data_IF_864328481601
#
_entry.id   IF_864328481601
#
_cell.length_a   1.000
_cell.length_b   1.000
_cell.length_c   1.000
_cell.angle_alpha   90.00
_cell.angle_beta   90.00
_cell.angle_gamma   90.00
#
_symmetry.space_group_name_H-M   'P 1'
#
loop_
_entity.id
_entity.type
_entity.pdbx_description
1 polymer ?
#
# COMPACT_ATOMS: atom_id res chain seq x y z
N UNK A 1 -46.84 13.60 -34.06
CA UNK A 1 -46.93 14.27 -32.90
C UNK A 1 -46.84 12.98 -31.64
N UNK A 2 -48.23 12.07 -31.67
CA UNK A 2 -48.43 11.28 -30.75
C UNK A 2 -47.73 9.74 -31.09
N UNK A 3 -47.53 9.42 -32.12
CA UNK A 3 -47.09 8.34 -32.54
C UNK A 3 -45.26 8.09 -32.27
N UNK A 4 -44.63 9.64 -32.35
CA UNK A 4 -43.35 9.56 -32.24
C UNK A 4 -43.36 9.73 -30.39
N UNK A 5 -43.93 10.52 -29.99
CA UNK A 5 -44.11 10.43 -28.38
C UNK A 5 -44.02 9.00 -27.89
N UNK A 6 -44.74 8.10 -28.43
CA UNK A 6 -45.22 6.70 -27.86
C UNK A 6 -44.06 5.96 -28.32
N UNK A 7 -43.12 6.09 -29.51
CA UNK A 7 -41.85 5.48 -29.49
C UNK A 7 -41.07 5.97 -28.73
N UNK A 8 -40.86 7.68 -28.27
CA UNK A 8 -40.13 7.59 -27.64
C UNK A 8 -40.09 7.22 -26.48
N UNK A 9 -41.23 7.39 -25.77
CA UNK A 9 -41.83 6.81 -24.38
C UNK A 9 -41.15 5.17 -24.23
N UNK A 10 -41.35 4.71 -25.36
CA UNK A 10 -41.06 3.09 -25.29
C UNK A 10 -39.54 2.80 -25.17
N UNK A 11 -38.88 3.69 -25.87
CA UNK A 11 -37.87 3.66 -26.32
C UNK A 11 -36.99 3.73 -25.03
N UNK A 12 -37.06 5.32 -24.00
CA UNK A 12 -36.98 5.15 -22.36
C UNK A 12 -37.17 4.38 -21.76
N UNK A 13 -38.28 3.39 -21.79
CA UNK A 13 -38.95 2.15 -21.16
C UNK A 13 -37.78 1.16 -21.22
N UNK A 14 -37.96 0.77 -22.53
CA UNK A 14 -36.82 -0.50 -22.68
C UNK A 14 -35.20 0.35 -22.61
N UNK A 15 -34.84 1.61 -22.48
CA UNK A 15 -33.37 1.86 -22.00
C UNK A 15 -33.07 1.45 -20.50
N UNK A 16 -34.25 2.15 -19.46
CA UNK A 16 -34.06 1.84 -18.31
C UNK A 16 -34.69 0.88 -17.76
N UNK A 17 -35.36 0.31 -18.51
CA UNK A 17 -35.71 -1.73 -18.36
C UNK A 17 -34.08 -2.30 -18.73
N UNK A 18 -33.51 -2.42 -19.63
CA UNK A 18 -32.28 -2.75 -19.54
C UNK A 18 -30.89 -2.13 -18.80
N UNK A 19 -30.81 -0.76 -18.47
CA UNK A 19 -30.08 0.05 -17.60
C UNK A 19 -30.39 -0.88 -15.96
N UNK A 20 -31.78 -1.26 -15.59
CA UNK A 20 -32.04 -1.75 -14.46
C UNK A 20 -31.79 -3.57 -14.36
N UNK A 21 -32.04 -3.96 -15.77
CA UNK A 21 -30.89 -5.28 -15.82
C UNK A 21 -30.01 -5.63 -15.79
N UNK A 22 -28.95 -4.40 -15.78
CA UNK A 22 -27.45 -4.49 -16.19
C UNK A 22 -27.11 -4.36 -14.57
N UNK A 23 -27.74 -3.63 -13.90
CA UNK A 23 -27.21 -3.00 -12.56
C UNK A 23 -27.78 -4.23 -11.40
N UNK A 24 -28.90 -5.22 -12.07
CA UNK A 24 -29.40 -6.32 -11.35
C UNK A 24 -28.36 -7.52 -11.22
N UNK A 25 -27.70 -7.12 -13.16
CA UNK A 25 -26.51 -8.32 -12.96
C UNK A 25 -25.53 -7.86 -12.16
N UNK A 26 -24.89 -6.93 -12.58
CA UNK A 26 -24.01 -6.56 -11.66
C UNK A 26 -23.77 -6.83 -10.23
N UNK A 27 -24.91 -6.50 -9.91
CA UNK A 27 -25.13 -6.61 -8.26
C UNK A 27 -25.04 -8.20 -7.86
N UNK A 28 -25.33 -8.86 -8.71
CA UNK A 28 -25.52 -10.19 -8.83
C UNK A 28 -24.05 -10.80 -8.86
N UNK A 29 -23.80 -11.08 -9.70
CA UNK A 29 -21.90 -10.98 -9.98
C UNK A 29 -20.97 -10.15 -8.54
N UNK A 30 -21.23 -9.24 -8.08
CA UNK A 30 -20.89 -8.75 -7.29
C UNK A 30 -21.20 -9.87 -6.02
N UNK A 31 -22.21 -9.63 -5.42
CA UNK A 31 -22.72 -10.59 -4.64
C UNK A 31 -22.31 -11.61 -4.05
N UNK A 32 -21.70 -12.15 -5.34
CA UNK A 32 -21.11 -13.69 -5.28
C UNK A 32 -19.88 -13.91 -4.72
N UNK A 33 -19.45 -12.97 -4.89
CA UNK A 33 -17.90 -12.61 -4.14
C UNK A 33 -18.01 -12.23 -2.36
N UNK A 34 -19.06 -11.88 -2.31
CA UNK A 34 -18.88 -11.60 -0.68
C UNK A 34 -18.60 -12.91 0.21
N UNK A 35 -17.98 -12.80 1.05
CA UNK A 35 -17.63 -13.84 2.13
C UNK A 35 -18.78 -14.20 3.34
N UNK A 36 -18.89 -15.50 3.46
CA UNK A 36 -20.22 -15.66 4.55
C UNK A 36 -19.51 -14.97 6.19
N UNK A 37 -19.62 -14.32 6.54
CA UNK A 37 -18.93 -14.35 8.00
C UNK A 37 -19.07 -15.01 9.08
N UNK A 38 -20.59 -15.96 8.77
CA UNK A 38 -21.08 -16.62 10.15
C UNK A 38 -20.87 -18.14 9.73
N UNK A 39 -19.72 -18.38 8.82
CA UNK A 39 -19.68 -20.18 8.35
C UNK A 39 -18.58 -20.15 9.53
N UNK A 40 -18.64 -21.81 9.57
CA UNK A 40 -17.82 -22.41 10.20
C UNK A 40 -17.12 -23.11 9.08
N UNK A 41 -16.28 -22.67 9.09
CA UNK A 41 -15.00 -23.48 7.77
C UNK A 41 -14.19 -24.88 8.19
N UNK A 42 -13.61 -25.59 7.95
CA UNK A 42 -12.73 -26.18 7.77
C UNK A 42 -11.36 -25.99 7.08
N UNK A 43 -10.24 -25.77 7.66
CA UNK A 43 -9.44 -25.15 6.70
C UNK A 43 -7.93 -25.85 7.02
N UNK A 44 -6.75 -25.99 6.37
CA UNK A 44 -5.71 -26.55 6.23
C UNK A 44 -4.66 -25.69 6.54
N UNK A 45 -3.81 -26.09 7.83
CA UNK A 45 -2.33 -24.87 7.94
C UNK A 45 -3.20 -24.35 9.68
N UNK A 46 -3.90 -24.61 10.17
CA UNK A 46 -3.79 -24.20 11.50
C UNK A 46 -3.70 -25.41 12.30
N UNK A 47 -3.33 -24.77 13.80
CA UNK A 47 -2.95 -26.10 14.72
C UNK A 47 -4.02 -26.05 15.84
N UNK A 48 -4.89 -24.66 16.08
CA UNK A 48 -6.04 -24.85 16.78
C UNK A 48 -7.58 -24.31 15.92
N UNK A 49 -8.44 -24.11 16.93
CA UNK A 49 -9.33 -23.46 16.07
C UNK A 49 -9.38 -21.83 16.47
N UNK A 50 -9.50 -21.23 15.55
CA UNK A 50 -9.60 -19.67 15.29
C UNK A 50 -11.02 -18.81 15.11
N UNK A 51 -11.44 -18.40 15.85
CA UNK A 51 -12.67 -17.53 15.82
C UNK A 51 -12.12 -15.85 15.21
N UNK A 52 -13.43 -15.64 14.56
CA UNK A 52 -12.93 -13.75 13.66
C UNK A 52 -14.15 -13.27 14.05
N UNK A 53 -14.56 -12.61 14.75
CA UNK A 53 -15.39 -11.82 15.36
C UNK A 53 -15.39 -10.43 14.77
N UNK A 54 -16.66 -10.20 14.06
CA UNK A 54 -16.80 -8.92 13.39
C UNK A 54 -17.53 -8.05 14.28
N UNK A 55 -17.05 -6.63 14.64
CA UNK A 55 -17.85 -5.67 15.39
C UNK A 55 -18.71 -5.05 14.49
N UNK A 56 -19.30 -3.83 14.96
CA UNK A 56 -20.55 -3.26 14.36
C UNK A 56 -20.18 -2.18 13.21
N UNK A 57 -18.73 -2.15 12.80
CA UNK A 57 -17.76 -1.63 12.44
C UNK A 57 -17.30 -2.74 11.34
N UNK A 58 -17.49 -4.08 11.50
CA UNK A 58 -16.96 -4.81 10.41
C UNK A 58 -15.33 -5.31 10.53
N UNK A 59 -14.75 -4.10 11.57
CA UNK A 59 -13.41 -4.84 12.18
C UNK A 59 -13.33 -6.14 12.82
N UNK A 60 -12.23 -7.04 12.29
CA UNK A 60 -12.42 -8.33 12.57
C UNK A 60 -11.55 -8.32 13.86
N UNK A 61 -12.14 -8.97 15.45
CA UNK A 61 -11.12 -9.68 16.52
C UNK A 61 -10.88 -10.78 16.33
N UNK A 62 -9.81 -11.01 16.27
CA UNK A 62 -9.41 -12.40 16.12
C UNK A 62 -8.56 -12.95 17.58
N UNK A 63 -9.15 -14.41 17.70
CA UNK A 63 -8.69 -14.85 18.40
C UNK A 63 -8.20 -16.33 18.11
N UNK A 64 -7.30 -17.07 18.80
CA UNK A 64 -6.54 -18.36 18.33
C UNK A 64 -5.80 -18.36 19.99
N UNK A 65 -5.84 -20.08 19.67
CA UNK A 65 -4.70 -20.11 21.03
C UNK A 65 -3.19 -19.96 21.03
N UNK A 66 -2.71 -19.49 19.87
CA UNK A 66 -1.54 -19.22 19.74
C UNK A 66 -1.76 -18.32 18.67
N UNK A 67 0.04 -16.89 18.88
CA UNK A 67 0.03 -16.15 17.81
C UNK A 67 -0.19 -16.91 16.63
N UNK A 68 0.33 -17.56 16.17
CA UNK A 68 0.49 -17.88 14.84
C UNK A 68 -1.00 -18.60 14.64
N UNK A 69 -1.77 -19.45 15.39
CA UNK A 69 -3.40 -19.12 15.00
C UNK A 69 -4.05 -17.58 14.69
N UNK A 70 -3.65 -16.96 15.23
CA UNK A 70 -4.33 -15.16 15.33
C UNK A 70 -3.39 -15.02 13.87
N UNK A 71 -2.42 -14.73 14.03
CA UNK A 71 -1.47 -14.41 12.44
C UNK A 71 -2.01 -15.04 11.25
N UNK A 72 -2.46 -16.71 11.37
CA UNK A 72 -3.41 -17.04 10.39
C UNK A 72 -4.47 -16.67 10.01
N UNK A 73 -5.61 -16.56 11.06
CA UNK A 73 -6.50 -15.70 11.24
C UNK A 73 -7.11 -14.40 10.24
N UNK A 74 -5.82 -13.53 10.75
CA UNK A 74 -5.89 -11.97 10.32
C UNK A 74 -5.71 -12.46 9.04
N UNK A 75 -4.26 -13.32 8.63
CA UNK A 75 -4.45 -13.71 7.24
C UNK A 75 -5.83 -13.90 6.00
N UNK A 76 -6.56 -14.80 6.89
CA UNK A 76 -7.26 -15.68 6.27
C UNK A 76 -8.98 -14.12 6.31
N UNK A 77 -9.18 -13.32 7.11
CA UNK A 77 -10.31 -12.10 7.01
C UNK A 77 -9.27 -11.07 6.41
N UNK A 78 -8.30 -10.93 6.00
CA UNK A 78 -7.75 -9.81 5.27
C UNK A 78 -7.92 -10.42 3.53
N UNK A 79 -7.25 -11.45 3.61
CA UNK A 79 -7.81 -12.10 2.29
C UNK A 79 -9.44 -12.26 2.08
N UNK A 80 -10.30 -12.39 2.97
CA UNK A 80 -11.78 -12.33 2.69
C UNK A 80 -11.83 -10.97 2.32
N UNK A 81 -11.52 -9.81 2.56
CA UNK A 81 -12.33 -8.47 2.66
C UNK A 81 -11.33 -7.61 1.74
N UNK A 82 -9.98 -7.92 1.35
CA UNK A 82 -9.31 -7.16 0.36
C UNK A 82 -8.08 -8.28 -0.82
N UNK A 83 -8.74 -9.04 -0.86
CA UNK A 83 -7.88 -9.75 -1.84
C UNK A 83 -7.48 -9.15 -3.13
N UNK A 84 -8.30 -8.62 -3.68
CA UNK A 84 -7.49 -7.68 -5.08
C UNK A 84 -7.00 -6.60 -4.71
N UNK A 85 -7.05 -6.15 -3.38
CA UNK A 85 -6.20 -4.98 -3.34
C UNK A 85 -4.42 -5.53 -2.91
N UNK A 86 -4.71 -7.08 -1.98
CA UNK A 86 -3.31 -7.49 -1.89
C UNK A 86 -2.65 -8.37 -3.42
N UNK A 87 -3.12 -8.84 -4.08
CA UNK A 87 -3.21 -9.24 -5.50
C UNK A 87 -2.64 -7.60 -5.91
N UNK A 88 -3.22 -6.73 -5.90
CA UNK A 88 -2.34 -5.50 -6.67
C UNK A 88 -1.11 -5.33 -5.95
N UNK A 89 -0.88 -5.08 -4.72
CA UNK A 89 0.25 -4.36 -4.42
C UNK A 89 1.30 -5.60 -4.55
N UNK A 90 1.40 -6.98 -4.32
CA UNK A 90 1.82 -7.75 -4.90
C UNK A 90 2.40 -7.50 -6.11
N UNK A 91 1.65 -7.43 -7.28
CA UNK A 91 2.04 -7.05 -8.51
C UNK A 91 2.98 -6.39 -8.62
N UNK A 92 2.45 -4.91 -8.10
CA UNK A 92 2.95 -3.96 -8.19
C UNK A 92 5.03 -4.07 -8.25
N UNK A 93 4.90 -4.67 -6.67
CA UNK A 93 6.19 -4.54 -5.83
C UNK A 93 7.35 -5.86 -6.90
N UNK A 94 6.12 -6.96 -7.55
CA UNK A 94 6.91 -7.81 -8.29
C UNK A 94 6.92 -7.22 -9.56
N UNK A 95 6.67 -6.45 -10.08
CA UNK A 95 6.83 -5.72 -11.40
C UNK A 95 6.03 -6.10 -13.11
N UNK A 96 4.46 -6.53 -12.33
CA UNK A 96 3.76 -7.51 -12.90
C UNK A 96 2.54 -7.11 -13.43
N UNK A 97 2.42 -5.73 -13.22
CA UNK A 97 1.11 -5.29 -13.65
C UNK A 97 0.48 -5.25 -14.97
N UNK A 98 1.57 -5.35 -15.84
CA UNK A 98 1.60 -5.35 -17.12
C UNK A 98 0.99 -6.18 -17.60
N UNK A 99 0.88 -7.46 -17.03
CA UNK A 99 0.03 -8.82 -17.43
C UNK A 99 -1.27 -8.59 -17.26
N UNK A 100 -2.07 -7.56 -16.37
CA UNK A 100 -3.21 -7.26 -16.39
C UNK A 100 -4.06 -6.28 -17.23
N UNK A 101 -2.69 -4.89 -16.77
CA UNK A 101 -3.43 -3.97 -17.48
C UNK A 101 -2.97 -3.40 -18.83
N UNK A 102 -1.41 -3.86 -19.33
CA UNK A 102 -0.89 -4.20 -20.64
C UNK A 102 -0.01 -2.99 -20.00
N UNK A 103 0.46 -1.91 -21.57
CA UNK A 103 1.65 -1.39 -21.70
C UNK A 103 1.37 -0.05 -20.61
N UNK A 104 0.40 0.20 -20.16
CA UNK A 104 0.03 1.14 -19.22
C UNK A 104 0.75 1.61 -17.88
N UNK A 105 1.07 -0.11 -17.30
CA UNK A 105 1.80 -0.24 -16.55
C UNK A 105 3.44 -0.43 -16.67
N UNK A 106 3.84 -0.74 -18.55
CA UNK A 106 4.99 -1.04 -17.73
C UNK A 106 6.11 -0.49 -17.83
N UNK A 107 5.73 1.19 -17.25
CA UNK A 107 7.00 1.90 -16.72
C UNK A 107 6.75 1.88 -15.16
N UNK A 108 5.85 1.70 -14.96
CA UNK A 108 5.78 1.00 -13.38
C UNK A 108 6.73 -0.48 -12.99
N UNK A 109 6.52 -1.44 -14.04
CA UNK A 109 6.73 -2.76 -13.77
C UNK A 109 8.53 -2.70 -13.63
N UNK A 110 8.84 -1.70 -15.16
CA UNK A 110 9.92 -1.68 -15.22
C UNK A 110 11.05 -1.01 -14.06
N UNK A 111 10.59 0.05 -13.58
CA UNK A 111 11.07 0.72 -12.34
C UNK A 111 10.98 -0.44 -11.27
N UNK A 112 10.29 -1.10 -11.15
CA UNK A 112 9.91 -1.87 -9.56
C UNK A 112 10.94 -3.18 -9.39
N UNK A 113 11.17 -3.61 -11.13
CA UNK A 113 12.04 -4.50 -11.84
C UNK A 113 13.65 -4.18 -11.37
N UNK A 114 14.06 -3.30 -12.22
CA UNK A 114 15.49 -2.41 -11.73
C UNK A 114 15.73 -2.27 -10.16
N UNK A 115 14.58 -1.88 -9.21
CA UNK A 115 14.96 -1.54 -8.35
C UNK A 115 15.27 -2.94 -7.52
N UNK A 116 14.55 -4.35 -7.99
CA UNK A 116 14.63 -5.20 -7.25
C UNK A 116 13.95 -5.84 -6.35
N UNK A 117 12.77 -5.14 -6.14
CA UNK A 117 12.24 -4.54 -4.98
C UNK A 117 11.98 -6.17 -4.44
N UNK A 118 11.45 -7.07 -4.90
CA UNK A 118 10.59 -8.64 -5.04
C UNK A 118 12.11 -9.82 -4.40
N UNK A 119 13.15 -9.19 -5.14
CA UNK A 119 14.08 -10.26 -4.60
C UNK A 119 14.69 -9.53 -3.48
N UNK A 120 14.95 -8.57 -3.39
CA UNK A 120 15.00 -7.70 -2.17
C UNK A 120 14.24 -8.41 -0.77
N UNK A 121 13.07 -8.65 -1.30
CA UNK A 121 11.89 -8.96 -0.10
C UNK A 121 12.15 -10.58 0.14
N UNK A 122 12.35 -11.23 -1.03
CA UNK A 122 13.06 -12.84 -1.09
C UNK A 122 13.87 -13.03 -0.02
N UNK A 123 14.94 -12.20 -0.24
CA UNK A 123 16.52 -12.19 0.45
C UNK A 123 16.11 -11.78 2.33
N UNK A 124 15.30 -10.84 2.25
CA UNK A 124 14.99 -10.27 3.51
C UNK A 124 14.12 -11.00 4.37
N UNK A 125 13.67 -12.16 3.93
CA UNK A 125 12.86 -13.53 4.79
C UNK A 125 13.84 -13.95 5.64
N UNK A 126 15.10 -14.32 5.47
CA UNK A 126 15.87 -15.13 6.13
C UNK A 126 16.93 -14.29 7.18
N UNK A 127 16.57 -12.84 7.18
CA UNK A 127 17.08 -11.98 7.91
C UNK A 127 16.11 -11.86 9.17
N UNK A 128 14.60 -12.06 9.11
CA UNK A 128 13.72 -12.20 10.11
C UNK A 128 14.29 -12.71 10.88
N UNK A 129 13.67 -12.13 12.31
CA UNK A 129 13.80 -12.86 13.56
C UNK A 129 12.87 -14.14 13.85
N UNK A 130 12.59 -14.99 14.62
CA UNK A 130 12.18 -16.04 14.86
C UNK A 130 10.84 -15.82 14.73
N UNK A 131 10.41 -14.90 15.41
CA UNK A 131 8.50 -15.16 15.65
C UNK A 131 8.16 -14.23 14.48
N UNK A 132 9.13 -13.18 13.94
CA UNK A 132 8.64 -12.53 12.86
C UNK A 132 8.04 -13.55 11.29
N UNK A 133 9.27 -14.26 11.42
CA UNK A 133 8.73 -15.28 10.60
C UNK A 133 8.08 -16.30 10.84
N UNK A 134 7.99 -17.15 11.95
CA UNK A 134 5.93 -17.53 12.54
C UNK A 134 5.23 -16.45 11.79
N UNK A 135 5.50 -15.63 12.17
CA UNK A 135 4.04 -14.69 11.83
C UNK A 135 3.74 -13.73 10.43
N UNK A 136 4.58 -13.93 9.51
CA UNK A 136 4.82 -14.01 8.34
C UNK A 136 4.31 -15.56 7.43
N UNK A 137 4.18 -16.63 8.23
CA UNK A 137 4.19 -18.02 7.64
C UNK A 137 2.90 -18.12 8.42
N UNK A 138 2.33 -17.83 9.29
CA UNK A 138 1.22 -18.01 9.20
C UNK A 138 0.03 -16.97 8.25
N UNK A 139 0.20 -15.78 8.99
CA UNK A 139 -0.24 -15.22 7.87
C UNK A 139 -0.39 -15.86 6.38
N UNK A 140 1.02 -15.84 5.72
CA UNK A 140 0.59 -16.41 4.09
C UNK A 140 -0.36 -17.98 4.54
N UNK A 141 -0.34 -18.74 5.31
CA UNK A 141 -1.27 -19.76 5.45
C UNK A 141 -3.00 -19.56 5.49
N UNK A 142 -3.07 -18.72 6.34
CA UNK A 142 -4.11 -18.16 6.35
C UNK A 142 -4.89 -17.72 4.90
N UNK A 143 -4.35 -16.66 4.55
CA UNK A 143 -3.99 -16.32 3.27
C UNK A 143 -4.73 -17.04 2.17
N UNK A 144 -3.61 -18.16 2.18
CA UNK A 144 -3.54 -19.89 0.87
C UNK A 144 -4.83 -20.12 1.41
N UNK A 145 -5.50 -20.34 2.76
CA UNK A 145 -6.67 -21.23 2.90
C UNK A 145 -7.80 -20.50 2.37
N UNK A 146 -8.07 -18.84 2.53
CA UNK A 146 -8.91 -18.65 1.92
C UNK A 146 -9.34 -18.48 -0.08
N UNK A 147 -7.38 -18.44 -0.76
CA UNK A 147 -7.40 -18.70 -1.88
C UNK A 147 -7.62 -20.37 -2.35
N UNK A 148 -7.35 -21.21 -1.47
CA UNK A 148 -8.48 -22.59 -1.71
C UNK A 148 -9.48 -22.77 -2.15
N UNK A 149 -10.59 -21.88 -0.93
CA UNK A 149 -11.56 -21.62 -1.60
C UNK A 149 -12.08 -21.22 -2.67
N UNK A 150 -11.49 -19.84 -2.66
CA UNK A 150 -11.98 -19.24 -4.05
C UNK A 150 -11.10 -19.43 -5.47
N UNK A 151 -10.31 -20.43 -5.64
CA UNK A 151 -9.79 -21.30 -6.64
C UNK A 151 -10.65 -22.35 -7.01
N UNK A 152 -11.14 -23.12 -5.40
CA UNK A 152 -12.06 -24.34 -5.91
C UNK A 152 -13.77 -23.59 -6.35
N UNK A 153 -13.81 -22.20 -6.36
CA UNK A 153 -15.30 -22.00 -7.05
C UNK A 153 -16.28 -21.56 -6.16
N UNK A 154 -15.73 -21.87 -4.83
CA UNK A 154 -16.35 -21.53 -3.70
C UNK A 154 -16.94 -20.18 -3.42
N UNK A 155 -16.65 -19.15 -3.41
CA UNK A 155 -16.50 -17.86 -3.29
C UNK A 155 -16.80 -17.09 -4.40
N UNK A 156 -17.31 -17.44 -5.57
CA UNK A 156 -17.26 -16.71 -6.62
C UNK A 156 -15.71 -16.89 -7.26
N UNK A 157 -15.08 -15.50 -7.62
CA UNK A 157 -14.00 -15.32 -7.81
C UNK A 157 -13.04 -14.57 -6.92
N UNK A 158 -13.93 -14.28 -5.39
CA UNK A 158 -13.15 -13.81 -4.10
C UNK A 158 -13.10 -12.49 -4.14
N UNK A 159 -13.33 -11.67 -5.64
CA UNK A 159 -13.70 -10.12 -5.47
C UNK A 159 -14.16 -9.81 -6.88
N UNK A 160 -14.67 -9.00 -6.80
CA UNK A 160 -15.74 -8.19 -7.75
C UNK A 160 -14.59 -8.08 -8.94
N UNK A 161 -13.95 -7.74 -8.78
CA UNK A 161 -12.65 -7.15 -9.88
C UNK A 161 -12.43 -7.94 -10.89
N UNK A 162 -12.29 -9.24 -9.92
CA UNK A 162 -11.43 -10.59 -10.61
C UNK A 162 -12.41 -11.15 -11.65
N UNK A 163 -14.18 -10.61 -11.76
CA UNK A 163 -14.84 -10.86 -12.66
C UNK A 163 -14.49 -10.18 -14.31
N UNK A 164 -14.61 -9.47 -13.71
CA UNK A 164 -13.11 -8.14 -15.41
C UNK A 164 -12.16 -8.66 -15.55
N UNK A 165 -11.03 -8.92 -14.38
CA UNK A 165 -9.79 -9.40 -14.66
C UNK A 165 -9.77 -10.87 -14.28
N UNK A 166 -10.00 -11.66 -15.12
CA UNK A 166 -9.97 -13.14 -14.54
C UNK A 166 -8.76 -13.56 -14.36
N UNK A 167 -7.93 -13.75 -13.48
CA UNK A 167 -6.56 -14.46 -13.34
C UNK A 167 -6.75 -15.55 -12.33
N UNK A 168 -5.30 -16.32 -12.37
CA UNK A 168 -5.36 -17.24 -11.04
C UNK A 168 -4.50 -16.32 -10.68
N UNK A 169 -5.01 -16.69 -8.80
CA UNK A 169 -4.53 -16.38 -7.76
C UNK A 169 -2.93 -17.15 -7.28
N UNK A 170 -1.92 -16.78 -7.67
CA UNK A 170 -0.59 -17.87 -6.87
C UNK A 170 -0.57 -17.28 -5.65
N UNK A 171 -0.61 -18.76 -4.75
CA UNK A 171 0.00 -18.78 -3.38
C UNK A 171 0.83 -17.97 -2.59
N UNK A 172 -0.51 -17.46 -1.56
CA UNK A 172 0.73 -16.14 -1.05
C UNK A 172 2.05 -16.42 -0.13
N UNK A 173 3.37 -16.46 -0.28
CA UNK A 173 4.36 -16.41 0.58
C UNK A 173 4.84 -14.81 1.49
N UNK A 174 5.65 -15.26 2.64
CA UNK A 174 6.37 -14.86 3.12
C UNK A 174 6.77 -13.24 2.66
N UNK A 175 7.60 -13.45 1.55
CA UNK A 175 7.92 -12.38 0.87
C UNK A 175 6.95 -11.94 -0.11
N UNK A 176 5.74 -12.32 -0.16
CA UNK A 176 5.25 -11.12 -0.73
C UNK A 176 4.43 -10.24 0.62
N UNK A 177 4.83 -10.37 1.51
CA UNK A 177 4.11 -9.27 2.78
C UNK A 177 5.31 -8.63 2.67
N UNK A 178 6.62 -8.86 3.13
CA UNK A 178 7.78 -7.86 2.57
C UNK A 178 7.86 -6.98 1.80
N UNK A 179 7.24 -7.88 0.50
CA UNK A 179 7.34 -6.51 -0.75
C UNK A 179 6.69 -5.54 -0.59
N UNK A 180 5.48 -6.04 0.36
CA UNK A 180 4.42 -4.86 0.05
C UNK A 180 4.88 -3.74 1.61
N UNK A 181 5.84 -4.38 1.96
CA UNK A 181 6.09 -3.18 3.28
C UNK A 181 7.31 -2.42 2.53
N UNK A 182 8.40 -2.98 1.58
CA UNK A 182 9.23 -2.02 0.97
C UNK A 182 8.45 -1.70 -0.18
N UNK A 183 7.35 -2.08 -1.35
CA UNK A 183 6.95 -0.88 -1.89
C UNK A 183 6.04 0.09 -0.94
N UNK A 184 6.06 0.38 0.16
CA UNK A 184 5.27 1.59 1.50
C UNK A 184 6.19 2.15 1.22
N UNK A 185 7.34 1.50 1.71
CA UNK A 185 8.65 2.38 2.28
C UNK A 185 9.25 2.96 1.00
N UNK A 186 8.90 2.55 -0.02
CA UNK A 186 9.48 3.07 -1.19
C UNK A 186 8.40 4.45 -1.52
N UNK A 187 6.98 4.31 -1.36
CA UNK A 187 5.95 5.07 -1.63
C UNK A 187 6.08 6.65 -0.32
N UNK A 188 6.80 5.85 0.40
CA UNK A 188 6.75 6.86 1.61
C UNK A 188 8.21 7.89 1.77
N UNK A 189 9.25 7.54 0.64
CA UNK A 189 10.28 7.97 0.38
C UNK A 189 9.94 8.96 -0.09
N UNK A 190 9.84 10.15 -0.08
CA UNK A 190 9.74 11.53 -0.93
C UNK A 190 11.08 12.22 -1.62
N UNK A 191 12.33 11.61 -1.44
CA UNK A 191 13.18 12.07 -1.83
C UNK A 191 14.09 11.57 -2.39
N UNK A 192 13.67 10.17 -3.64
CA UNK A 192 14.42 9.72 -4.21
C UNK A 192 14.38 10.40 -5.57
N UNK A 193 12.81 11.32 -5.75
CA UNK A 193 12.33 11.90 -6.87
C UNK A 193 13.38 13.03 -7.04
N UNK A 194 13.37 13.55 -5.64
CA UNK A 194 14.30 15.11 -5.60
C UNK A 194 15.46 15.02 -5.76
N UNK A 195 16.18 13.89 -5.15
CA UNK A 195 17.93 13.00 -5.18
C UNK A 195 17.78 13.34 -6.60
N UNK A 196 17.28 12.59 -7.41
CA UNK A 196 17.77 12.10 -9.03
C UNK A 196 17.19 13.50 -10.00
N UNK A 197 16.30 14.26 -9.48
CA UNK A 197 16.29 16.03 -10.09
C UNK A 197 17.70 16.99 -9.53
N UNK A 198 17.79 16.36 -8.06
CA UNK A 198 19.06 17.48 -7.83
C UNK A 198 20.40 16.67 -9.03
N UNK A 199 20.40 15.74 -9.09
CA UNK A 199 21.90 14.94 -9.19
C UNK A 199 21.86 15.32 -10.67
N UNK A 200 20.81 15.46 -11.48
CA UNK A 200 20.36 15.68 -13.06
C UNK A 200 20.63 17.14 -13.18
N UNK A 201 20.34 18.20 -12.37
CA UNK A 201 20.48 19.50 -12.30
C UNK A 201 22.49 19.65 -11.88
N UNK A 202 22.73 19.40 -10.73
CA UNK A 202 23.83 19.28 -11.03
C UNK A 202 24.87 18.67 -12.21
N UNK A 203 24.48 17.88 -12.26
CA UNK A 203 25.52 17.51 -14.02
C UNK A 203 24.89 18.49 -15.11
N UNK A 204 23.78 19.44 -15.39
CA UNK A 204 23.48 20.05 -16.17
C UNK A 204 24.40 21.73 -15.97
N UNK A 205 24.14 22.01 -14.57
CA UNK A 205 24.90 23.34 -14.45
C UNK A 205 26.78 23.01 -14.42
N UNK A 206 27.36 22.00 -14.16
CA UNK A 206 28.20 21.51 -14.07
C UNK A 206 28.48 21.58 -15.59
N UNK A 207 28.30 21.18 -16.65
CA UNK A 207 28.27 21.17 -18.49
C UNK A 207 27.83 22.98 -18.49
N UNK A 208 27.16 23.66 -18.05
CA UNK A 208 27.08 24.71 -18.08
C UNK A 208 28.09 25.59 -17.23
N UNK A 209 29.29 24.94 -17.03
CA UNK A 209 30.53 26.08 -16.06
C UNK A 209 30.12 26.84 -14.81
N UNK A 210 29.18 26.84 -14.56
CA UNK A 210 28.51 26.80 -13.31
C UNK A 210 29.25 26.32 -11.57
N UNK A 211 29.53 27.35 -10.43
CA UNK A 211 29.47 26.32 -9.67
C UNK A 211 29.44 25.55 -8.89
N UNK A 212 29.59 24.31 -8.34
CA UNK A 212 29.10 23.47 -7.77
C UNK A 212 28.30 23.98 -6.40
N UNK A 213 27.66 23.30 -5.97
CA UNK A 213 26.38 23.60 -5.17
C UNK A 213 25.18 25.03 -5.51
N UNK A 214 25.55 25.46 -6.65
CA UNK A 214 24.17 26.07 -7.30
C UNK A 214 22.82 25.58 -7.36
N UNK A 215 23.25 24.01 -7.17
CA UNK A 215 21.63 23.06 -7.43
C UNK A 215 21.30 23.48 -5.71
N UNK A 216 21.81 23.57 -4.93
CA UNK A 216 21.14 23.91 -3.58
C UNK A 216 20.17 25.12 -3.52
N UNK A 217 20.93 26.47 -4.04
CA UNK A 217 20.07 27.27 -4.64
C UNK A 217 18.60 27.41 -5.02
N UNK A 218 18.51 25.83 -6.19
CA UNK A 218 17.45 25.66 -6.59
C UNK A 218 16.53 24.97 -5.76
N UNK A 219 17.18 24.03 -5.33
CA UNK A 219 16.32 22.58 -4.57
C UNK A 219 17.35 22.35 -3.22
N UNK A 220 17.02 23.39 -2.34
CA UNK A 220 17.85 23.72 -0.95
C UNK A 220 17.43 22.02 -0.30
N UNK A 221 18.47 21.33 0.16
CA UNK A 221 18.27 20.17 1.30
C UNK A 221 17.18 20.33 1.67
N UNK A 222 16.33 19.09 1.92
CA UNK A 222 15.26 19.81 2.74
C UNK A 222 15.49 20.00 4.58
N UNK A 223 14.98 20.61 5.50
CA UNK A 223 14.88 21.62 6.42
C UNK A 223 16.18 21.31 7.36
N UNK A 224 17.49 21.80 7.07
CA UNK A 224 17.96 21.99 8.04
C UNK A 224 17.67 22.47 9.18
N UNK A 225 18.07 22.32 10.38
CA UNK A 225 18.39 22.35 11.74
C UNK A 225 17.58 23.98 12.16
N UNK A 226 16.64 24.19 11.23
CA UNK A 226 15.81 25.63 11.03
C UNK A 226 14.18 25.69 10.68
N UNK A 227 14.01 24.24 11.53
CA UNK A 227 12.56 24.34 11.38
C UNK A 227 11.43 25.35 12.45
N UNK A 228 12.38 26.30 13.55
CA UNK A 228 11.45 27.32 13.69
C UNK A 228 11.59 28.48 12.85
N UNK A 229 11.90 28.74 11.55
CA UNK A 229 11.62 29.45 10.71
C UNK A 229 10.51 29.46 9.70
N UNK A 230 9.47 28.14 10.13
CA UNK A 230 8.38 27.98 9.20
C UNK A 230 7.86 28.80 9.02
N UNK A 231 7.41 29.62 10.04
CA UNK A 231 6.88 31.15 9.60
C UNK A 231 7.01 31.86 8.38
N UNK A 232 8.46 32.18 7.87
CA UNK A 232 8.88 32.91 7.16
C UNK A 232 8.97 32.02 5.33
N UNK A 233 8.84 30.63 5.91
CA UNK A 233 9.05 29.97 4.45
C UNK A 233 7.35 29.68 4.17
N UNK A 234 6.41 29.80 4.86
CA UNK A 234 4.76 30.21 4.52
C UNK A 234 5.28 31.88 3.69
N UNK A 235 5.13 32.33 4.36
CA UNK A 235 5.54 34.14 3.95
C UNK A 235 5.94 33.88 2.68
N UNK A 236 7.06 33.22 2.36
CA UNK A 236 7.61 33.21 0.96
C UNK A 236 6.58 32.25 0.14
N UNK A 237 6.10 31.28 0.39
CA UNK A 237 5.75 30.57 -0.56
C UNK A 237 4.18 31.04 -0.75
N UNK A 238 3.60 31.54 0.09
CA UNK A 238 2.16 32.51 -0.26
C UNK A 238 1.68 33.69 -1.13
N UNK A 239 2.92 34.64 -1.19
CA UNK A 239 2.49 35.07 -2.69
C UNK A 239 2.99 35.00 -4.13
N UNK A 240 4.03 33.60 -4.19
CA UNK A 240 4.14 33.46 -5.20
C UNK A 240 3.17 32.64 -6.42
N UNK A 241 2.19 32.67 -5.90
CA UNK A 241 1.00 31.34 -6.55
C UNK A 241 1.09 30.55 -7.63
N UNK A 242 2.18 29.67 -6.62
CA UNK A 242 2.36 28.15 -6.90
C UNK A 242 0.93 27.41 -7.20
N UNK A 243 0.51 27.86 -8.78
CA UNK A 243 -1.13 26.80 -8.83
C UNK A 243 0.11 25.37 -8.73
N UNK A 244 -0.39 25.01 -7.91
CA UNK A 244 -0.55 23.66 -8.05
C UNK A 244 -1.59 23.10 -9.13
N UNK A 245 -1.30 23.26 -10.14
CA UNK A 245 -1.98 22.42 -11.16
C UNK A 245 -1.56 21.15 -10.68
N UNK A 246 -2.65 21.03 -10.09
CA UNK A 246 -3.08 19.05 -9.63
C UNK A 246 -2.27 18.32 -10.45
N UNK A 247 -1.60 17.13 -9.87
CA UNK A 247 -0.82 16.51 -10.68
C UNK A 247 -2.04 15.81 -11.94
N UNK A 248 -1.36 16.01 -13.59
CA UNK A 248 -2.19 16.03 -14.48
C UNK A 248 -2.97 14.58 -14.46
N UNK A 249 -4.08 14.99 -14.89
CA UNK A 249 -5.41 13.34 -15.12
C UNK A 249 -4.93 12.59 -15.11
N UNK A 250 -4.85 11.59 -14.17
CA UNK A 250 -4.49 10.44 -13.84
C UNK A 250 -5.12 9.29 -14.24
N UNK A 251 -4.70 7.97 -15.46
CA UNK A 251 -5.35 7.13 -15.29
C UNK A 251 -5.96 6.56 -14.00
N UNK A 252 -7.47 6.87 -14.22
CA UNK A 252 -8.09 5.80 -12.92
C UNK A 252 -7.71 4.59 -12.91
N UNK A 253 -6.77 4.00 -13.40
CA UNK A 253 -6.68 2.14 -13.60
C UNK A 253 -5.26 2.52 -13.23
N UNK A 254 -4.41 3.10 -12.69
CA UNK A 254 -3.16 3.64 -12.70
C UNK A 254 -3.08 2.92 -10.92
N UNK A 255 -2.47 1.87 -10.69
CA UNK A 255 -2.26 1.52 -9.07
C UNK A 255 -1.57 1.63 -8.34
N UNK A 256 -0.54 2.54 -8.72
CA UNK A 256 0.73 3.24 -8.47
C UNK A 256 0.10 4.64 -8.38
N UNK A 257 -0.21 5.38 -7.73
CA UNK A 257 -0.42 7.36 -7.62
C UNK A 257 1.00 7.28 -7.05
N UNK A 258 1.89 7.36 -8.03
CA UNK A 258 3.07 8.94 -7.36
C UNK A 258 2.70 10.26 -6.78
N UNK A 259 3.60 10.42 -5.99
CA UNK A 259 2.99 11.29 -5.19
C UNK A 259 1.61 11.19 -3.50
N UNK A 260 0.94 9.89 -4.38
CA UNK A 260 -0.22 10.00 -3.61
C UNK A 260 0.50 9.60 -1.91
N UNK A 261 1.34 9.97 -1.08
CA UNK A 261 1.90 9.90 0.00
C UNK A 261 2.38 10.83 0.50
N UNK A 262 2.98 12.07 -0.57
CA UNK A 262 3.80 13.29 -0.09
C UNK A 262 2.48 14.28 0.41
N UNK A 263 1.97 13.56 1.51
CA UNK A 263 1.22 14.22 2.50
C UNK A 263 1.82 14.40 3.75
N UNK A 264 1.27 15.45 5.06
CA UNK A 264 2.08 15.34 5.90
C UNK A 264 1.16 14.49 7.02
N UNK A 265 1.91 14.20 8.29
CA UNK A 265 1.12 13.32 8.97
C UNK A 265 1.46 13.88 10.36
N UNK A 266 0.18 13.65 11.23
CA UNK A 266 0.67 14.15 12.62
C UNK A 266 0.56 12.85 13.70
N UNK A 267 1.59 12.89 14.93
CA UNK A 267 1.38 11.99 15.96
C UNK A 267 1.48 12.59 16.93
N UNK A 268 0.49 12.95 18.07
CA UNK A 268 0.32 13.80 19.00
C UNK A 268 0.05 12.49 20.76
N UNK A 269 1.35 12.89 21.54
CA UNK A 269 1.01 11.97 22.58
C UNK A 269 0.68 12.85 23.50
N UNK A 270 -0.08 12.73 24.65
CA UNK A 270 -0.92 13.97 26.00
C UNK A 270 -0.82 12.31 27.23
N UNK A 271 0.96 13.07 28.10
CA UNK A 271 0.53 12.17 29.09
C UNK A 271 -0.69 12.58 30.14
N UNK A 272 -0.62 11.61 31.13
CA UNK A 272 -2.12 11.52 32.01
C UNK A 272 -2.24 13.26 32.67
N UNK A 273 -1.17 13.87 33.28
CA UNK A 273 -1.52 15.10 33.43
C UNK A 273 -2.07 16.63 33.04
N UNK A 274 -2.38 16.21 31.42
CA UNK A 274 -2.50 16.63 30.35
C UNK A 274 -3.93 16.37 29.67
N UNK A 275 -4.73 15.44 30.28
CA UNK A 275 -5.99 14.65 29.95
C UNK A 275 -6.89 14.99 31.09
N UNK A 276 -8.01 15.56 30.46
CA UNK A 276 -8.99 15.42 31.42
C UNK A 276 -9.68 14.09 31.69
N UNK A 277 -9.40 12.95 30.82
CA UNK A 277 -9.82 12.00 30.91
C UNK A 277 -9.04 11.06 32.27
N UNK A 278 -7.92 11.31 32.90
CA UNK A 278 -6.76 11.55 34.02
C UNK A 278 -6.33 9.70 32.89
N UNK A 279 -6.61 9.89 31.79
CA UNK A 279 -5.59 8.66 31.05
C UNK A 279 -4.59 9.39 30.06
N UNK A 280 -3.35 8.55 29.94
CA UNK A 280 -3.20 8.85 28.53
C UNK A 280 -3.74 9.16 27.12
N UNK A 281 -3.00 9.73 26.16
CA UNK A 281 -4.34 9.97 24.60
C UNK A 281 -3.31 10.08 23.94
N UNK A 282 -3.47 9.17 22.92
CA UNK A 282 -3.31 9.19 21.49
C UNK A 282 -3.45 9.72 20.30
N UNK A 283 -2.95 10.44 19.47
CA UNK A 283 -3.89 10.80 18.00
C UNK A 283 -2.57 10.60 17.19
N UNK A 284 -2.94 9.89 16.20
CA UNK A 284 -2.23 9.79 14.61
C UNK A 284 -3.27 9.74 13.60
N UNK A 285 -2.62 10.89 12.97
CA UNK A 285 -3.53 11.52 11.33
C UNK A 285 -2.30 11.18 10.09
N UNK A 286 -2.61 10.30 9.81
CA UNK A 286 -1.81 10.25 8.15
C UNK A 286 -2.29 10.18 7.52
N UNK A 287 -2.14 11.92 6.69
CA UNK A 287 -2.27 12.85 5.61
C UNK A 287 -2.80 11.59 4.32
N UNK A 288 -3.11 10.95 4.14
CA UNK A 288 -3.12 9.91 2.47
C UNK A 288 -4.39 10.24 1.86
N UNK A 289 -4.61 10.26 0.94
CA UNK A 289 -5.59 10.05 0.33
C UNK A 289 -7.11 8.98 0.21
N UNK A 290 -7.73 9.63 0.26
CA UNK A 290 -9.19 8.57 0.31
C UNK A 290 -9.71 8.22 -0.48
N UNK A 291 -9.39 7.19 -0.66
CA UNK A 291 -9.59 5.42 -1.61
C UNK A 291 -10.39 4.64 -1.09
N UNK A 292 -10.97 4.16 -2.05
CA UNK A 292 -12.07 2.82 -1.51
C UNK A 292 -11.17 1.86 -2.64
N UNK A 293 -10.93 0.51 -2.10
CA UNK A 293 -10.67 0.49 -0.71
C UNK A 293 -9.40 1.15 0.24
N UNK A 294 -9.75 1.61 1.45
CA UNK A 294 -8.74 2.34 1.96
C UNK A 294 -7.35 1.02 2.15
N UNK A 295 -6.43 2.44 2.04
CA UNK A 295 -5.09 1.57 2.66
C UNK A 295 -5.19 1.04 4.08
N UNK A 296 -5.62 1.17 4.58
CA UNK A 296 -5.30 0.14 5.89
C UNK A 296 -6.84 -0.50 6.13
N UNK A 297 -6.56 -1.36 6.95
CA UNK A 297 -7.46 -2.28 7.58
C UNK A 297 -7.08 -2.86 8.75
N UNK A 298 -8.61 -2.62 9.45
CA UNK A 298 -8.16 -2.30 11.14
C UNK A 298 -8.51 -3.59 11.54
N UNK A 299 -7.67 -4.00 12.42
CA UNK A 299 -8.36 -5.53 13.12
C UNK A 299 -7.77 -5.49 14.81
N UNK A 300 -8.38 -6.30 15.33
CA UNK A 300 -7.97 -6.37 16.57
C UNK A 300 -7.42 -8.08 16.78
N UNK A 301 -6.56 -8.17 17.33
CA UNK A 301 -5.56 -9.42 17.38
C UNK A 301 -5.43 -9.89 18.68
N UNK A 302 -5.44 -10.95 19.77
CA UNK A 302 -5.66 -11.64 20.65
C UNK A 302 -4.44 -12.31 21.22
N UNK A 303 -3.30 -11.61 21.10
CA UNK A 303 -1.74 -12.26 20.95
C UNK A 303 -1.59 -12.81 22.19
N UNK A 304 -0.71 -13.47 22.62
CA UNK A 304 0.39 -13.96 23.67
C UNK A 304 0.59 -12.89 24.70
N UNK A 305 0.64 -11.99 24.19
CA UNK A 305 1.12 -10.92 24.92
C UNK A 305 0.06 -9.67 25.38
N UNK A 306 -1.14 -10.21 25.29
CA UNK A 306 -2.13 -8.99 25.13
C UNK A 306 -2.89 -9.29 23.80
N UNK A 307 -4.10 -7.95 24.19
CA UNK A 307 -4.73 -7.94 23.04
C UNK A 307 -3.72 -6.80 22.17
N UNK A 308 -3.96 -6.74 20.89
CA UNK A 308 -3.50 -4.96 20.38
C UNK A 308 -4.28 -5.12 19.15
N UNK A 309 -4.86 -3.80 19.09
CA UNK A 309 -5.85 -3.05 18.07
C UNK A 309 -5.47 -1.94 17.41
N UNK A 310 -5.80 -2.02 16.15
CA UNK A 310 -5.54 -0.89 15.05
C UNK A 310 -5.10 -0.80 13.65
N UNK A 311 -4.69 -0.12 13.20
CA UNK A 311 -4.73 -0.17 11.45
C UNK A 311 -3.34 -1.20 11.61
N UNK A 312 -3.77 -2.31 9.93
CA UNK A 312 -3.22 -2.97 9.55
C UNK A 312 -3.14 -2.52 7.75
N UNK A 313 -2.30 -3.18 6.71
CA UNK A 313 -2.18 -2.94 5.91
C UNK A 313 -2.38 -4.67 5.21
N UNK A 314 -3.52 -4.86 4.25
CA UNK A 314 -3.64 -5.54 3.50
C UNK A 314 -2.08 -6.10 2.76
N UNK A 315 -2.33 -7.33 3.57
CA UNK A 315 -0.97 -8.20 3.34
C UNK A 315 0.07 -8.35 4.38
N UNK A 316 0.29 -7.71 4.88
CA UNK A 316 0.85 -7.59 6.30
C UNK A 316 0.69 -8.02 7.74
N UNK A 317 1.48 -9.18 8.33
CA UNK A 317 0.82 -9.32 9.78
C UNK A 317 1.45 -8.35 10.74
N UNK A 318 1.06 -7.19 10.71
CA UNK A 318 1.30 -6.24 11.76
C UNK A 318 0.40 -4.85 11.96
N UNK A 319 0.24 -4.18 13.35
CA UNK A 319 -0.08 -3.26 13.23
C UNK A 319 0.76 -2.00 13.34
N UNK A 320 0.75 -0.96 12.50
CA UNK A 320 1.01 0.17 12.31
C UNK A 320 1.10 0.70 12.74
N UNK A 321 -0.03 1.14 13.40
CA UNK A 321 -0.75 2.22 14.09
C UNK A 321 -1.72 1.78 15.04
N UNK A 322 -1.84 1.62 16.37
CA UNK A 322 -2.61 1.12 17.47
C UNK A 322 -2.25 1.53 18.81
N UNK A 323 -2.71 0.23 19.81
CA UNK A 323 -2.33 0.25 20.89
C UNK A 323 -2.60 -1.51 21.49
N UNK A 324 -1.64 -1.30 22.61
CA UNK A 324 -2.03 -2.45 23.34
C UNK A 324 -2.74 -2.35 24.72
N UNK A 325 -2.62 -3.38 25.68
CA UNK A 325 -3.32 -2.22 27.06
C UNK A 325 -2.42 -1.64 27.71
N UNK A 326 -0.60 -1.86 27.28
CA UNK A 326 0.35 -0.99 27.88
C UNK A 326 1.10 0.12 26.53
N UNK A 327 0.65 0.24 25.99
CA UNK A 327 1.23 1.00 25.14
C UNK A 327 0.30 1.28 24.00
N UNK A 328 0.75 2.20 23.53
CA UNK A 328 0.24 2.93 22.38
C UNK A 328 1.55 3.72 21.12
N UNK A 329 1.21 3.19 19.97
CA UNK A 329 2.02 3.58 19.13
C UNK A 329 1.43 4.60 17.84
N UNK A 330 1.98 5.62 17.05
CA UNK A 330 1.94 5.83 15.58
C UNK A 330 2.81 6.29 14.74
N UNK A 331 2.97 6.34 13.56
CA UNK A 331 3.68 6.34 12.65
C UNK A 331 3.44 8.02 12.02
N UNK A 332 4.59 8.87 11.48
CA UNK A 332 4.61 10.21 10.87
C UNK A 332 5.89 10.04 9.82
N UNK A 333 5.80 10.67 8.66
CA UNK A 333 6.58 10.47 7.82
C UNK A 333 7.79 11.82 8.91
N UNK A 334 9.09 11.05 8.84
CA UNK A 334 10.23 11.89 9.20
C UNK A 334 11.08 13.10 8.48
N UNK A 335 10.82 12.86 7.21
CA UNK A 335 11.51 13.44 6.15
C UNK A 335 13.40 13.54 6.01
N UNK A 336 13.61 12.16 6.68
CA UNK A 336 14.91 12.12 6.80
C UNK A 336 15.43 11.56 5.71
N UNK A 337 16.50 12.23 4.88
CA UNK A 337 17.67 11.87 3.70
C UNK A 337 18.30 10.47 4.18
N UNK A 338 17.58 9.50 4.01
CA UNK A 338 18.02 7.80 3.69
C UNK A 338 17.68 7.64 2.56
N UNK A 339 18.53 8.20 1.27
CA UNK A 339 18.40 7.78 0.23
C UNK A 339 19.46 8.52 -0.79
N UNK A 340 20.33 8.31 -1.13
CA UNK A 340 21.62 8.75 -1.96
C UNK A 340 21.48 8.58 -3.20
N UNK A 341 21.98 9.33 -4.28
CA UNK A 341 21.87 8.92 -6.24
C UNK A 341 23.54 9.14 -6.39
N UNK A 342 23.98 8.37 -6.58
CA UNK A 342 25.26 8.22 -7.16
C UNK A 342 25.28 8.34 -8.97
N UNK A 343 26.31 9.06 -9.51
CA UNK A 343 26.45 8.85 -10.53
C UNK A 343 27.73 8.07 -11.13
N UNK A 344 27.47 6.95 -11.54
CA UNK A 344 28.54 5.85 -11.94
C UNK A 344 29.37 6.20 -12.88
N UNK A 345 30.64 6.14 -12.81
CA UNK A 345 32.07 6.30 -13.91
C UNK A 345 31.77 4.63 -14.97
N UNK A 346 30.68 5.08 -15.58
CA UNK A 346 30.56 3.83 -16.78
C UNK A 346 32.10 3.66 -17.81
N UNK A 347 32.47 2.24 -17.84
CA UNK A 347 33.49 2.16 -18.57
C UNK A 347 33.06 2.68 -20.18
N UNK A 348 34.22 3.25 -21.03
CA UNK A 348 34.14 3.71 -22.17
C UNK A 348 34.62 2.09 -23.27
N UNK A 349 34.88 1.40 -22.48
CA UNK A 349 35.16 -0.11 -23.53
C UNK A 349 34.20 -0.86 -23.07
N UNK A 350 32.97 -0.63 -22.13
CA UNK A 350 32.07 -1.82 -21.61
C UNK A 350 30.93 -1.11 -20.99
N UNK A 351 29.75 -0.92 -21.75
CA UNK A 351 28.77 0.23 -21.23
C UNK A 351 27.80 -0.44 -19.96
N UNK A 352 28.51 -1.95 -19.83
CA UNK A 352 27.81 -2.60 -18.69
C UNK A 352 28.60 -2.72 -17.63
N UNK A 353 29.48 -1.89 -17.08
CA UNK A 353 30.59 -2.19 -16.47
C UNK A 353 30.50 -0.84 -15.96
N UNK A 354 30.69 -0.42 -14.60
CA UNK A 354 31.20 1.17 -14.00
C UNK A 354 32.43 1.10 -12.76
N UNK A 355 32.64 1.85 -12.61
CA UNK A 355 34.09 2.16 -11.48
C UNK A 355 33.43 1.51 -10.28
N UNK A 356 33.84 0.43 -9.64
CA UNK A 356 34.43 0.56 -8.25
C UNK A 356 35.68 0.62 -7.69
N UNK A 357 35.92 0.86 -6.25
CA UNK A 357 37.31 1.47 -5.38
C UNK A 357 38.25 0.35 -6.20
N UNK A 358 37.90 -1.35 -6.32
CA UNK A 358 38.48 -2.10 -6.83
C UNK A 358 38.44 -2.40 -8.59
N UNK A 359 38.27 -1.72 -9.27
CA UNK A 359 37.95 -1.86 -10.88
C UNK A 359 37.18 -1.53 -11.26
N UNK A 360 36.61 -2.18 -12.44
CA UNK A 360 35.49 -2.35 -13.08
C UNK A 360 34.41 -3.15 -12.57
N UNK A 361 33.33 -3.16 -12.94
CA UNK A 361 32.47 -4.00 -11.84
C UNK A 361 31.32 -4.14 -12.97
N UNK A 362 30.50 -5.27 -13.38
CA UNK A 362 28.75 -5.39 -13.93
C UNK A 362 28.05 -4.69 -13.40
#
# INVERSE_FOLDING_TARGET
MATLFRWLFRLTVGVLALAVGALLLAWWFASRSLPDYDATTEVAGIASPVEIVRDNADVPHVFGASDADVFFGLGYATAQDRLWQMVMLRRTAQGRLSEIFGERTLAIDTLMRRLDLYGLATRSVASQDADARVALEAYAAGVNAWLAEVNAGARGRGAPEMWIFPQAVAPWQPADSLAILKLMALQLNVHLEAEVTRARLSLVLAEAGLPEGRADDLLPEAPGPGLAELPRYAALVGPMGVDYAGPAPRDPLDPVRGGAFAGASNVWAAGVSRSATGSTLLANDPHLPLTAPSMFYLARLELSSGGVIGATIPGLPLVLSGRSADLGWGIASSYLADTDVYVEEVNPEDAGQYRTPEGWAP
#
